data_IF_820846932091
#
_entry.id   IF_820846932091
#
_cell.length_a   1.000
_cell.length_b   1.000
_cell.length_c   1.000
_cell.angle_alpha   90.00
_cell.angle_beta   90.00
_cell.angle_gamma   90.00
#
_symmetry.space_group_name_H-M   'P 1'
#
loop_
_entity.id
_entity.type
_entity.pdbx_description
1 polymer ?
#
# COMPACT_ATOMS: atom_id res chain seq x y z
N UNK A 1 -11.69 26.64 12.69
CA UNK A 1 -12.18 25.31 12.34
C UNK A 1 -12.90 25.38 11.26
N UNK A 2 -12.71 24.33 10.20
CA UNK A 2 -13.77 24.18 9.14
C UNK A 2 -14.54 22.65 9.74
N UNK A 3 -15.66 22.75 9.24
CA UNK A 3 -16.65 21.50 9.42
C UNK A 3 -16.09 20.50 8.64
N UNK A 4 -15.77 19.39 9.87
CA UNK A 4 -15.35 17.73 8.98
C UNK A 4 -15.54 17.64 7.78
N UNK A 5 -17.39 17.99 7.39
CA UNK A 5 -17.71 18.39 5.94
C UNK A 5 -16.87 18.77 4.91
N UNK A 6 -16.68 20.06 5.19
CA UNK A 6 -16.05 21.08 4.39
C UNK A 6 -14.70 20.64 4.29
N UNK A 7 -14.18 19.97 4.82
CA UNK A 7 -12.72 19.77 5.05
C UNK A 7 -12.72 18.48 4.02
N UNK A 8 -13.75 17.57 3.93
CA UNK A 8 -13.91 16.55 2.86
C UNK A 8 -13.49 16.71 1.91
N UNK A 9 -14.94 17.90 1.30
CA UNK A 9 -15.02 18.29 0.11
C UNK A 9 -13.80 18.53 -0.31
N UNK A 10 -13.25 19.71 0.53
CA UNK A 10 -11.77 20.42 0.31
C UNK A 10 -10.59 19.70 -0.24
N UNK A 11 -10.59 18.30 0.63
CA UNK A 11 -9.74 17.49 0.17
C UNK A 11 -9.85 16.48 -1.28
N UNK A 12 -11.23 15.99 -1.07
CA UNK A 12 -11.74 15.93 -2.69
C UNK A 12 -10.98 16.71 -3.55
N UNK A 13 -11.83 18.42 -3.79
CA UNK A 13 -11.34 18.73 -4.31
C UNK A 13 -9.51 19.38 -4.81
N UNK A 14 -8.94 19.09 -3.75
CA UNK A 14 -7.65 19.27 -4.10
C UNK A 14 -6.59 17.97 -4.64
N UNK A 15 -7.43 16.81 -4.22
CA UNK A 15 -6.87 15.67 -4.74
C UNK A 15 -7.18 15.34 -6.23
N UNK A 16 -8.72 16.04 -6.82
CA UNK A 16 -8.91 15.70 -7.89
C UNK A 16 -8.18 16.66 -9.20
N UNK A 17 -7.79 17.98 -8.41
CA UNK A 17 -7.16 18.85 -9.47
C UNK A 17 -6.06 19.47 -9.31
N UNK A 18 -5.07 18.65 -7.95
CA UNK A 18 -4.17 18.97 -8.06
C UNK A 18 -3.02 17.76 -9.39
N UNK A 19 -1.70 17.97 -8.98
CA UNK A 19 -0.33 17.25 -10.00
C UNK A 19 -0.67 16.12 -9.40
N UNK A 20 -0.92 14.95 -10.37
CA UNK A 20 -1.22 13.72 -10.17
C UNK A 20 -1.77 12.83 -9.38
N UNK A 21 -2.83 13.75 -8.64
CA UNK A 21 -3.60 13.51 -7.36
C UNK A 21 -2.99 13.15 -6.12
N UNK A 22 -1.54 13.98 -5.69
CA UNK A 22 -0.89 14.07 -4.81
C UNK A 22 -1.66 14.61 -3.69
N UNK A 23 -1.15 14.25 -2.54
CA UNK A 23 -1.26 14.56 -1.30
C UNK A 23 -0.17 14.83 -0.30
N UNK A 24 0.52 16.19 -0.32
CA UNK A 24 1.26 16.97 0.35
C UNK A 24 1.15 18.25 0.91
N UNK A 25 1.91 18.06 2.21
CA UNK A 25 1.66 19.29 3.33
C UNK A 25 2.88 19.99 3.51
N UNK A 26 2.92 21.07 3.76
CA UNK A 26 4.41 21.49 4.00
C UNK A 26 4.40 22.09 5.64
N UNK A 27 5.92 22.24 5.86
CA UNK A 27 5.83 22.42 7.84
C UNK A 27 5.06 23.05 8.25
N UNK A 28 4.14 23.41 7.91
CA UNK A 28 2.84 24.46 8.59
C UNK A 28 1.60 23.87 8.32
N UNK A 29 1.60 22.72 8.04
CA UNK A 29 0.48 21.65 7.91
C UNK A 29 -0.07 22.07 6.58
N UNK A 30 0.20 23.04 6.02
CA UNK A 30 -0.88 23.54 4.42
C UNK A 30 -0.16 23.06 3.04
N UNK A 31 -1.45 22.46 2.63
CA UNK A 31 -1.29 22.14 1.22
C UNK A 31 -0.52 22.55 0.57
N UNK A 32 0.60 22.43 -0.56
CA UNK A 32 1.72 22.63 -1.30
C UNK A 32 1.77 21.84 -2.18
N UNK A 33 0.53 21.14 -3.22
CA UNK A 33 0.57 20.33 -4.27
C UNK A 33 0.30 21.54 -5.59
N UNK A 34 1.33 21.58 -5.74
CA UNK A 34 0.66 23.01 -7.70
C UNK A 34 -0.68 22.00 -8.05
N UNK A 35 -1.22 22.85 -9.11
CA UNK A 35 -2.51 22.73 -9.54
C UNK A 35 -2.04 21.82 -10.63
N UNK A 36 -2.98 20.35 -11.15
CA UNK A 36 -3.16 19.82 -12.39
C UNK A 36 -3.27 20.45 -13.13
N UNK A 37 -2.74 20.12 -14.88
CA UNK A 37 -3.63 20.93 -16.08
C UNK A 37 -4.42 19.66 -17.02
N UNK A 38 -5.84 19.66 -15.80
CA UNK A 38 -6.91 18.98 -16.14
C UNK A 38 -8.13 19.79 -16.80
N UNK A 39 -8.31 19.54 -18.29
CA UNK A 39 -9.07 20.17 -18.84
C UNK A 39 -10.64 19.73 -17.74
N UNK A 40 -10.79 18.85 -17.50
CA UNK A 40 -12.52 18.68 -17.28
C UNK A 40 -12.11 17.39 -15.98
N UNK A 41 -11.48 17.83 -14.62
CA UNK A 41 -11.72 16.95 -13.75
C UNK A 41 -12.63 16.32 -13.15
N UNK A 42 -13.01 15.29 -13.28
CA UNK A 42 -14.07 14.48 -12.58
C UNK A 42 -14.06 14.65 -10.92
N UNK A 43 -14.62 16.26 -10.15
CA UNK A 43 -14.56 16.03 -8.91
C UNK A 43 -15.44 15.28 -7.76
N UNK A 44 -15.94 14.81 -8.45
CA UNK A 44 -16.98 14.03 -7.33
C UNK A 44 -17.43 12.75 -8.43
N UNK A 45 -17.36 11.59 -8.44
CA UNK A 45 -18.07 10.05 -8.76
C UNK A 45 -19.00 10.01 -7.97
N UNK A 46 -19.84 9.94 -7.85
CA UNK A 46 -21.45 10.06 -6.84
C UNK A 46 -21.72 8.51 -6.66
N UNK A 47 -21.63 7.94 -7.96
CA UNK A 47 -22.01 6.29 -7.75
C UNK A 47 -20.68 5.78 -7.20
N UNK A 48 -19.40 5.95 -7.49
CA UNK A 48 -18.78 5.21 -6.56
C UNK A 48 -18.77 5.69 -4.74
N UNK A 49 -18.88 6.68 -4.66
CA UNK A 49 -18.65 7.39 -3.37
C UNK A 49 -20.06 6.33 -2.85
N UNK A 50 -20.76 6.72 -3.19
CA UNK A 50 -22.53 5.79 -2.18
C UNK A 50 -21.88 4.28 -2.35
N UNK A 51 -21.46 3.84 -3.37
CA UNK A 51 -21.09 2.44 -3.02
C UNK A 51 -20.05 1.95 -2.30
N UNK A 52 -18.79 2.67 -2.54
CA UNK A 52 -18.12 2.58 -1.38
C UNK A 52 -18.42 3.23 0.45
N UNK A 53 -19.55 4.07 0.51
CA UNK A 53 -19.69 4.58 1.67
C UNK A 53 -20.79 3.32 2.22
N UNK A 54 -21.65 2.53 1.31
CA UNK A 54 -21.96 1.35 1.95
C UNK A 54 -21.63 -0.04 1.73
N UNK A 55 -20.14 0.06 1.16
CA UNK A 55 -19.33 -0.50 1.59
C UNK A 55 -18.66 -0.34 3.44
N UNK A 56 -18.24 0.17 3.50
CA UNK A 56 -17.39 1.37 5.14
C UNK A 56 -18.24 1.07 5.75
N UNK A 57 -19.69 0.96 5.85
CA UNK A 57 -20.65 0.64 7.02
C UNK A 57 -20.40 -0.56 7.16
N UNK A 58 -19.86 -1.80 6.84
CA UNK A 58 -19.55 -3.45 7.17
C UNK A 58 -17.88 -3.41 8.14
N UNK A 59 -17.41 -2.39 7.83
CA UNK A 59 -15.68 -2.12 8.24
C UNK A 59 -15.85 -1.45 9.62
N UNK A 60 -15.12 -1.53 10.67
CA UNK A 60 -14.37 -0.65 11.76
C UNK A 60 -13.53 -0.44 10.93
N UNK A 61 -12.93 0.76 11.30
CA UNK A 61 -12.26 2.40 10.78
C UNK A 61 -11.65 2.33 11.73
N UNK A 62 -10.56 2.14 12.31
CA UNK A 62 -9.10 2.42 13.88
C UNK A 62 -8.28 3.26 13.15
N UNK A 63 -8.10 4.72 14.05
CA UNK A 63 -6.83 5.64 14.34
C UNK A 63 -6.31 4.98 15.27
N UNK A 64 -4.87 5.04 15.01
CA UNK A 64 -3.64 4.87 15.93
C UNK A 64 -2.68 4.20 15.68
N UNK A 65 -1.99 3.62 16.24
CA UNK A 65 -0.50 2.51 16.11
C UNK A 65 -1.16 1.05 16.00
N UNK A 66 -0.22 0.55 14.85
CA UNK A 66 -0.54 -0.50 14.12
C UNK A 66 -0.57 -1.63 15.50
N UNK A 67 0.27 -1.56 16.51
CA UNK A 67 -0.18 -2.60 17.56
C UNK A 67 -1.26 -2.94 18.54
N UNK A 68 -2.07 -1.38 18.25
CA UNK A 68 -3.53 -1.85 18.56
C UNK A 68 -4.27 -2.53 17.86
N UNK A 69 -4.14 -3.12 16.50
CA UNK A 69 -4.78 -3.80 16.11
C UNK A 69 -5.33 -5.65 16.75
N UNK A 70 -3.81 -5.59 17.13
CA UNK A 70 -3.67 -6.91 17.95
C UNK A 70 -5.58 -7.09 19.08
N UNK A 71 -6.17 -6.27 19.45
CA UNK A 71 -6.38 -6.20 20.19
C UNK A 71 -8.40 -6.22 19.84
N UNK A 72 -8.01 -6.14 18.65
CA UNK A 72 -9.34 -6.54 17.76
C UNK A 72 -9.75 -7.97 17.21
N UNK A 73 -8.30 -8.21 17.07
CA UNK A 73 -8.47 -9.89 16.75
C UNK A 73 -9.10 -10.77 17.06
N UNK A 74 -9.74 -11.45 16.56
CA UNK A 74 -10.79 -12.54 16.86
C UNK A 74 -11.05 -13.90 16.03
N UNK A 75 -11.27 -14.58 16.62
CA UNK A 75 -11.26 -16.16 15.62
C UNK A 75 -10.27 -16.26 14.88
N UNK A 76 -10.66 -16.70 13.38
CA UNK A 76 -9.59 -16.33 12.31
C UNK A 76 -9.51 -15.56 11.97
N UNK A 77 -8.31 -14.50 11.81
CA UNK A 77 -7.65 -13.24 12.14
C UNK A 77 -6.79 -13.69 10.86
N UNK A 78 -6.90 -12.43 9.70
CA UNK A 78 -5.02 -12.33 8.69
C UNK A 78 -5.11 -10.59 8.88
N UNK A 79 -4.03 -10.97 9.37
CA UNK A 79 -3.26 -8.97 9.17
C UNK A 79 -2.83 -9.04 7.91
N UNK A 80 -2.95 -7.81 7.40
CA UNK A 80 -2.52 -7.29 6.32
C UNK A 80 -2.08 -6.05 6.25
N UNK A 81 -0.16 -5.57 6.33
CA UNK A 81 0.37 -5.16 6.55
C UNK A 81 1.02 -4.05 5.30
N UNK A 82 0.51 -3.07 4.89
CA UNK A 82 1.16 -2.25 4.31
C UNK A 82 1.68 -0.80 4.81
N UNK A 83 2.60 -1.39 5.01
CA UNK A 83 3.71 0.07 5.75
C UNK A 83 4.16 1.04 4.84
N UNK A 84 4.21 2.33 5.10
CA UNK A 84 5.25 3.09 4.40
C UNK A 84 6.29 2.54 3.57
N UNK A 85 6.71 2.21 2.52
CA UNK A 85 7.83 1.58 2.23
C UNK A 85 9.32 2.10 2.29
N UNK A 86 10.04 0.69 2.67
CA UNK A 86 11.64 1.42 2.77
C UNK A 86 11.76 2.07 1.68
N UNK A 87 12.56 3.33 1.21
CA UNK A 87 13.26 3.64 -0.02
C UNK A 87 13.88 2.71 -0.83
N UNK A 88 14.25 2.77 -1.97
CA UNK A 88 15.37 1.98 -2.90
C UNK A 88 16.50 2.56 -3.11
N UNK A 89 16.53 3.64 -2.80
CA UNK A 89 17.53 4.58 -2.89
C UNK A 89 17.19 6.29 -2.18
N UNK A 90 18.74 6.78 -1.97
CA UNK A 90 18.49 8.09 -0.64
C UNK A 90 17.97 8.83 -1.77
N UNK A 91 17.75 9.58 -2.46
CA UNK A 91 17.29 10.49 -3.56
C UNK A 91 15.46 10.00 -3.38
N UNK A 92 15.12 8.64 -3.22
CA UNK A 92 13.60 8.35 -2.99
C UNK A 92 13.01 8.49 -1.76
N UNK A 93 14.02 9.03 -0.83
CA UNK A 93 13.35 9.89 0.75
C UNK A 93 12.63 10.81 0.52
N UNK A 94 11.04 10.92 -0.35
CA UNK A 94 10.91 11.89 -0.04
C UNK A 94 9.87 12.27 1.23
N UNK A 95 10.32 11.19 2.36
CA UNK A 95 9.35 10.97 3.08
C UNK A 95 10.38 12.23 4.37
N UNK A 96 11.44 12.44 4.34
CA UNK A 96 12.22 13.43 5.17
C UNK A 96 11.18 14.55 5.71
N UNK A 97 10.15 14.62 5.17
CA UNK A 97 8.63 15.92 5.99
C UNK A 97 8.16 15.16 7.29
N UNK A 98 7.87 14.18 7.66
CA UNK A 98 7.23 14.14 8.61
C UNK A 98 8.04 13.79 9.70
N UNK A 99 7.88 14.46 10.54
CA UNK A 99 8.66 14.21 12.14
C UNK A 99 9.15 12.91 12.70
N UNK A 100 8.20 11.53 12.60
CA UNK A 100 7.92 10.62 12.53
C UNK A 100 8.41 9.62 10.66
N UNK A 101 8.94 9.77 10.29
CA UNK A 101 9.41 8.78 9.12
C UNK A 101 9.37 7.37 9.55
N UNK A 102 8.56 6.94 9.05
CA UNK A 102 8.48 5.27 9.08
C UNK A 102 9.94 4.68 8.21
N UNK A 103 10.94 4.70 9.36
CA UNK A 103 12.24 4.34 9.15
C UNK A 103 12.85 2.60 9.66
N UNK A 104 14.16 2.55 9.87
CA UNK A 104 14.48 1.34 9.71
C UNK A 104 13.74 0.28 11.22
N UNK A 105 14.10 1.08 12.26
CA UNK A 105 13.53 0.96 13.26
C UNK A 105 12.14 0.42 13.09
N UNK A 106 11.20 1.50 12.63
CA UNK A 106 9.97 1.16 12.56
C UNK A 106 9.50 0.04 11.82
N UNK A 107 10.58 -0.34 10.99
CA UNK A 107 10.28 -1.58 9.86
C UNK A 107 10.90 -2.98 11.03
N UNK A 108 11.62 -2.52 11.89
CA UNK A 108 12.09 -3.49 12.68
C UNK A 108 11.01 -4.10 13.87
N UNK A 109 10.34 -2.92 14.29
CA UNK A 109 9.49 -2.85 15.46
C UNK A 109 8.26 -3.69 15.04
N UNK A 110 7.78 -3.11 13.39
CA UNK A 110 6.40 -4.18 12.62
C UNK A 110 6.91 -5.51 12.59
N UNK A 111 8.31 -6.00 12.50
CA UNK A 111 8.50 -7.27 12.35
C UNK A 111 8.13 -7.93 14.12
N UNK A 112 8.33 -7.00 15.02
CA UNK A 112 8.55 -7.97 16.35
C UNK A 112 6.74 -7.73 16.43
N UNK A 113 6.17 -7.20 15.83
CA UNK A 113 4.62 -7.02 16.18
C UNK A 113 4.25 -8.14 15.33
N UNK A 114 5.25 -8.44 14.05
CA UNK A 114 4.24 -9.84 13.30
C UNK A 114 4.71 -10.93 14.12
N UNK A 115 5.97 -11.22 14.78
CA UNK A 115 6.06 -12.27 15.95
C UNK A 115 5.04 -12.22 16.95
N UNK A 116 4.50 -11.11 17.32
CA UNK A 116 3.26 -11.05 18.25
C UNK A 116 2.19 -11.63 17.40
N UNK A 117 1.68 -11.27 16.66
CA UNK A 117 0.48 -12.09 16.07
C UNK A 117 1.03 -13.27 15.85
N UNK A 118 1.60 -13.66 15.18
CA UNK A 118 1.90 -15.29 15.10
C UNK A 118 2.12 -16.18 16.27
N UNK A 119 2.26 -15.49 17.52
CA UNK A 119 2.75 -16.29 18.99
C UNK A 119 1.30 -16.34 19.30
N UNK A 120 0.23 -15.51 18.86
CA UNK A 120 -1.25 -15.45 19.23
C UNK A 120 -1.79 -16.11 18.78
N UNK A 121 -1.13 -16.98 17.20
CA UNK A 121 -2.19 -17.98 16.23
C UNK A 121 -2.36 -17.35 15.37
N UNK A 122 -2.34 -16.35 15.13
CA UNK A 122 -2.43 -15.65 13.67
C UNK A 122 -1.75 -15.79 12.50
N UNK A 123 -2.69 -15.42 11.27
CA UNK A 123 -1.60 -14.97 9.94
C UNK A 123 -1.52 -13.70 9.98
N UNK A 124 -0.40 -13.66 9.34
CA UNK A 124 -0.22 -12.04 8.54
C UNK A 124 0.32 -12.32 7.22
N UNK A 125 0.26 -11.34 6.42
CA UNK A 125 0.85 -11.03 5.03
C UNK A 125 1.16 -9.41 4.96
N UNK A 126 2.48 -9.14 4.97
CA UNK A 126 3.09 -8.06 4.50
C UNK A 126 3.61 -7.54 3.38
N UNK A 127 3.80 -6.32 2.61
CA UNK A 127 3.89 -6.03 1.09
C UNK A 127 5.30 -5.05 1.83
N UNK A 128 5.79 -4.95 0.89
CA UNK A 128 6.85 -3.73 1.27
C UNK A 128 7.94 -3.84 -0.39
N UNK A 129 8.82 -3.19 -0.39
CA UNK A 129 9.62 -2.98 -1.46
C UNK A 129 11.13 -3.73 -1.20
N UNK A 130 10.87 -4.35 -2.72
CA UNK A 130 12.60 -5.77 -2.73
C UNK A 130 13.30 -5.08 -2.65
N UNK A 131 14.17 -4.45 -1.64
CA UNK A 131 15.61 -3.71 -1.62
C UNK A 131 16.72 -4.83 -2.24
N UNK A 132 16.65 -5.94 -2.28
CA UNK A 132 17.78 -6.90 -2.79
C UNK A 132 17.48 -7.16 -4.41
N UNK A 133 16.39 -7.03 -4.98
CA UNK A 133 15.92 -7.07 -6.08
C UNK A 133 16.64 -5.88 -6.70
N UNK A 134 16.89 -4.86 -6.30
CA UNK A 134 17.43 -3.56 -6.64
C UNK A 134 18.75 -2.90 -6.65
N UNK A 135 19.08 -3.83 -5.25
CA UNK A 135 20.23 -3.71 -5.07
C UNK A 135 20.96 -4.99 -4.20
N UNK A 136 21.82 -6.11 -4.65
CA UNK A 136 21.68 -7.83 -4.23
C UNK A 136 22.35 -7.58 -2.80
N UNK A 137 23.35 -6.16 -2.30
CA UNK A 137 24.25 -6.03 -1.07
C UNK A 137 22.98 -5.76 0.02
N UNK A 138 21.99 -5.19 -0.30
CA UNK A 138 20.88 -4.71 0.77
C UNK A 138 19.92 -5.86 0.65
N UNK A 139 20.09 -6.80 1.65
CA UNK A 139 19.85 -8.16 2.24
C UNK A 139 18.40 -7.47 3.30
N UNK A 140 18.32 -6.33 3.70
CA UNK A 140 17.91 -5.63 5.10
C UNK A 140 16.59 -6.45 5.07
N UNK A 141 15.64 -6.96 4.19
CA UNK A 141 14.38 -7.50 4.63
C UNK A 141 14.42 -9.17 4.77
N UNK A 142 15.87 -9.66 3.67
CA UNK A 142 15.53 -10.85 3.50
C UNK A 142 16.37 -11.62 5.08
N UNK A 143 16.72 -10.88 5.68
CA UNK A 143 17.28 -10.64 7.22
C UNK A 143 16.54 -10.80 8.04
N UNK A 144 15.57 -9.39 8.13
CA UNK A 144 14.79 -9.02 9.26
C UNK A 144 13.24 -10.00 9.22
N UNK A 145 13.03 -10.70 8.01
CA UNK A 145 12.22 -12.06 7.98
C UNK A 145 12.56 -13.17 7.20
N UNK A 146 13.60 -14.22 7.96
CA UNK A 146 14.34 -14.65 7.89
C UNK A 146 13.39 -16.03 7.89
N UNK A 147 12.52 -16.21 9.23
CA UNK A 147 12.02 -17.18 9.53
C UNK A 147 10.74 -16.94 8.84
N UNK A 148 10.16 -16.37 8.18
CA UNK A 148 9.28 -16.54 6.98
C UNK A 148 9.07 -16.55 5.90
N UNK A 149 8.31 -16.71 4.88
CA UNK A 149 8.12 -16.92 3.16
C UNK A 149 8.30 -15.29 2.96
N UNK A 150 9.21 -15.07 2.37
CA UNK A 150 8.94 -14.31 1.32
C UNK A 150 9.06 -14.37 -0.21
N UNK A 151 8.07 -13.80 -0.58
CA UNK A 151 7.96 -13.78 -1.87
C UNK A 151 7.68 -12.47 -2.67
N UNK A 152 8.43 -12.98 -3.93
CA UNK A 152 8.76 -11.64 -5.03
C UNK A 152 7.92 -11.65 -5.54
N UNK A 153 7.38 -10.37 -5.71
CA UNK A 153 5.77 -10.10 -7.17
C UNK A 153 6.26 -9.00 -8.13
N UNK A 154 6.00 -9.07 -9.13
CA UNK A 154 6.14 -7.99 -9.99
C UNK A 154 4.91 -7.19 -10.39
N UNK A 155 5.29 -5.51 -9.52
CA UNK A 155 3.81 -5.15 -9.42
C UNK A 155 4.20 -3.91 -10.87
N UNK A 156 2.68 -3.35 -10.94
CA UNK A 156 2.77 -2.38 -12.16
C UNK A 156 3.31 -0.88 -11.52
N UNK A 157 3.61 0.15 -11.91
CA UNK A 157 4.41 0.93 -11.55
C UNK A 157 3.32 2.06 -12.24
N UNK A 158 1.92 2.34 -12.28
CA UNK A 158 1.37 3.00 -13.10
C UNK A 158 1.78 4.88 -12.67
N UNK A 159 2.52 5.07 -11.53
CA UNK A 159 2.74 6.66 -11.36
C UNK A 159 4.26 7.14 -11.70
N UNK A 160 4.36 7.51 -13.17
CA UNK A 160 5.69 7.91 -13.23
C UNK A 160 5.83 9.01 -13.87
N UNK A 161 6.70 9.86 -13.61
CA UNK A 161 6.46 11.32 -14.33
C UNK A 161 6.89 10.96 -15.94
N UNK A 162 7.86 10.11 -15.91
CA UNK A 162 8.19 10.37 -17.32
C UNK A 162 7.81 8.72 -18.07
N UNK A 163 6.80 8.87 -18.47
CA UNK A 163 6.01 7.20 -19.05
C UNK A 163 6.96 6.43 -19.63
N UNK A 164 8.23 7.02 -20.12
CA UNK A 164 9.15 5.84 -20.85
C UNK A 164 9.92 4.78 -19.37
N UNK A 165 9.91 5.36 -18.14
CA UNK A 165 10.28 4.83 -16.99
C UNK A 165 8.98 4.18 -15.69
N UNK A 166 8.23 3.85 -16.99
CA UNK A 166 6.79 3.26 -16.23
C UNK A 166 7.06 1.81 -16.62
N UNK A 167 7.92 0.73 -15.81
CA UNK A 167 7.71 -0.12 -15.45
C UNK A 167 7.76 -1.38 -14.64
N UNK A 168 7.86 -2.54 -14.78
CA UNK A 168 7.37 -3.48 -13.29
C UNK A 168 8.60 -3.15 -12.52
N UNK A 169 7.74 -3.18 -11.28
CA UNK A 169 8.93 -2.96 -10.07
C UNK A 169 8.99 -4.06 -9.33
N UNK A 170 9.59 -5.23 -8.74
CA UNK A 170 9.67 -6.42 -7.57
C UNK A 170 9.28 -5.97 -6.50
N UNK A 171 8.46 -6.31 -5.69
CA UNK A 171 7.99 -6.14 -4.39
C UNK A 171 8.13 -7.27 -4.03
N UNK A 172 8.09 -7.34 -2.55
CA UNK A 172 7.77 -8.68 -1.27
C UNK A 172 6.94 -8.55 -1.24
N UNK A 173 6.59 -9.62 -0.85
CA UNK A 173 5.52 -10.36 0.21
C UNK A 173 5.89 -11.43 1.31
N UNK A 174 5.47 -10.77 2.48
CA UNK A 174 6.29 -11.71 3.72
C UNK A 174 4.72 -12.12 4.18
N UNK A 175 4.79 -13.71 4.98
CA UNK A 175 3.96 -14.52 5.27
C UNK A 175 4.33 -15.08 6.11
N UNK A 176 3.62 -15.26 6.90
CA UNK A 176 4.02 -16.76 7.75
C UNK A 176 2.81 -17.90 7.78
N UNK A 177 2.28 -18.03 6.57
CA UNK A 177 1.21 -19.19 6.25
C UNK A 177 1.51 -19.34 4.74
N UNK A 178 1.70 -20.81 4.28
CA UNK A 178 1.61 -21.06 2.41
C UNK A 178 2.15 -22.68 2.85
N UNK A 179 2.04 -22.91 1.17
CA UNK A 179 2.43 -24.58 1.56
C UNK A 179 3.92 -24.75 1.16
N UNK A 180 4.46 -26.12 1.77
CA UNK A 180 5.21 -26.01 1.58
C UNK A 180 5.67 -26.58 0.71
N UNK A 181 7.62 -26.40 0.37
CA UNK A 181 8.10 -26.73 -0.91
C UNK A 181 7.70 -27.66 -1.90
N UNK A 182 7.53 -28.65 -1.46
CA UNK A 182 6.66 -29.83 -2.29
C UNK A 182 5.37 -28.86 -2.67
N UNK A 183 5.48 -28.27 -2.31
CA UNK A 183 3.54 -27.46 -3.20
C UNK A 183 4.01 -26.57 -4.04
N UNK A 184 5.15 -25.58 -3.54
CA UNK A 184 5.04 -24.90 -4.53
C UNK A 184 5.59 -25.42 -5.94
N UNK A 185 6.39 -26.60 -5.94
CA UNK A 185 6.75 -27.10 -7.49
C UNK A 185 5.32 -27.43 -7.66
N UNK A 186 4.74 -27.96 -7.09
CA UNK A 186 3.07 -28.68 -7.92
C UNK A 186 2.38 -27.28 -7.99
N UNK A 187 2.34 -25.80 -7.64
CA UNK A 187 1.54 -24.64 -8.17
C UNK A 187 2.32 -24.02 -9.04
N UNK A 188 3.17 -24.04 -9.37
CA UNK A 188 4.61 -23.73 -10.28
C UNK A 188 3.87 -24.47 -11.80
N UNK A 189 3.82 -25.84 -11.79
CA UNK A 189 3.18 -26.29 -12.54
C UNK A 189 1.42 -26.12 -13.46
N UNK A 190 0.76 -26.24 -12.17
CA UNK A 190 -0.52 -25.68 -12.36
C UNK A 190 -1.10 -24.18 -12.47
N UNK A 191 0.41 -23.28 -11.79
CA UNK A 191 -0.60 -21.95 -12.37
C UNK A 191 -0.04 -21.63 -13.46
N UNK A 192 -0.70 -22.28 -15.18
CA UNK A 192 -0.79 -21.25 -16.02
C UNK A 192 -1.42 -19.85 -15.53
N UNK A 193 -0.39 -18.90 -15.80
CA UNK A 193 -1.02 -17.31 -15.66
C UNK A 193 -1.56 -17.29 -16.92
N UNK A 194 -2.61 -17.41 -17.14
CA UNK A 194 -4.01 -16.49 -17.80
C UNK A 194 -3.96 -15.69 -16.95
N UNK A 195 -3.93 -14.82 -16.47
CA UNK A 195 -4.13 -13.43 -16.13
C UNK A 195 -5.58 -13.19 -17.06
N UNK A 196 -6.42 -13.12 -16.51
CA UNK A 196 -7.57 -12.49 -15.99
C UNK A 196 -7.72 -11.06 -16.23
N UNK A 197 -7.44 -10.70 -17.12
CA UNK A 197 -7.59 -9.22 -17.25
C UNK A 197 -9.05 -9.17 -16.88
N UNK A 198 -9.06 -8.44 -15.50
CA UNK A 198 -10.32 -7.55 -15.25
C UNK A 198 -10.64 -7.08 -16.42
N UNK A 199 -11.75 -7.42 -17.08
CA UNK A 199 -12.77 -6.90 -17.86
C UNK A 199 -12.76 -5.40 -17.29
N UNK A 200 -12.08 -4.99 -17.92
CA UNK A 200 -12.26 -3.29 -17.11
C UNK A 200 -13.57 -2.79 -18.44
N UNK A 201 -14.59 -2.90 -17.09
CA UNK A 201 -16.02 -2.16 -17.55
C UNK A 201 -15.71 -1.09 -18.73
N UNK A 202 -15.37 -1.18 -19.75
CA UNK A 202 -15.49 0.04 -21.06
C UNK A 202 -16.47 0.56 -20.43
N UNK A 203 -16.67 1.87 -19.28
CA UNK A 203 -17.25 2.88 -19.33
C UNK A 203 -16.79 4.03 -20.30
N UNK A 204 -16.89 3.76 -21.53
CA UNK A 204 -17.20 4.80 -22.61
C UNK A 204 -17.84 4.91 -23.26
N UNK A 205 -19.11 5.34 -23.22
CA UNK A 205 -20.24 5.83 -24.43
C UNK A 205 -21.27 5.85 -23.74
N UNK A 206 -21.86 6.40 -23.12
CA UNK A 206 -22.98 7.21 -23.16
C UNK A 206 -22.95 8.86 -22.66
N UNK A 207 -23.50 9.56 -23.44
CA UNK A 207 -23.45 11.23 -23.26
C UNK A 207 -22.59 12.38 -23.42
#
# INVERSE_FOLDING_TARGET
>A
NLDPIENTVKFFFLNRTCFNGLYRVNKKGLFNVPCGKYMQPQICDEYTLRADSELLKRVEILEGDFENTLLCAQGKTLFYFDPPYRPLSDTSSFNDYSKEAFNDDSQVRLKEFCDKVVAEGYSFMLSNSDCKGKNEADNFFDVLYADYYIDRVLASRNVNANGAKRGKISEILVRNYGNTQKERQKQTSIFNPRYVEPKLLNYGERF
#
